data_IF_648734916402
#
_entry.id   IF_648734916402
#
_cell.length_a   1.000
_cell.length_b   1.000
_cell.length_c   1.000
_cell.angle_alpha   90.00
_cell.angle_beta   90.00
_cell.angle_gamma   90.00
#
_symmetry.space_group_name_H-M   'P 1'
#
loop_
_entity.id
_entity.type
_entity.pdbx_description
1 polymer ?
#
# COMPACT_ATOMS: atom_id res chain seq x y z
N UNK A 1 0.85 -17.12 -4.58
CA UNK A 1 -0.28 -16.31 -5.10
C UNK A 1 -0.41 -14.68 -4.90
N UNK A 2 0.27 -13.68 -4.98
CA UNK A 2 0.96 -12.64 -4.41
C UNK A 2 1.57 -11.69 -5.81
N UNK A 3 1.09 -10.29 -5.66
CA UNK A 3 2.07 -9.93 -6.10
C UNK A 3 3.55 -9.53 -5.77
N UNK A 4 5.10 -9.85 -5.95
CA UNK A 4 6.18 -9.76 -5.96
C UNK A 4 7.26 -9.09 -6.78
N UNK A 5 7.67 -7.87 -6.39
CA UNK A 5 8.59 -7.35 -7.25
C UNK A 5 10.06 -8.50 -7.70
N UNK A 6 10.17 -8.50 -9.19
CA UNK A 6 11.47 -9.97 -9.47
C UNK A 6 12.71 -9.54 -8.97
N UNK A 7 13.44 -8.65 -8.35
CA UNK A 7 14.50 -8.09 -7.64
C UNK A 7 14.20 -7.74 -6.27
N UNK A 8 14.88 -7.82 -5.65
CA UNK A 8 14.52 -7.77 -3.89
C UNK A 8 15.38 -6.04 -3.80
N UNK A 9 14.86 -5.33 -5.22
CA UNK A 9 14.98 -3.73 -5.24
C UNK A 9 14.20 -2.89 -4.46
N UNK A 10 14.49 -2.41 -2.86
CA UNK A 10 13.85 -1.95 -2.65
C UNK A 10 13.01 -0.28 -2.89
N UNK A 11 13.20 -0.09 -4.45
CA UNK A 11 12.97 0.38 -4.99
C UNK A 11 11.70 0.07 -5.85
N UNK A 12 11.02 -0.79 -5.86
CA UNK A 12 9.92 -1.20 -6.65
C UNK A 12 8.31 -0.89 -5.86
N UNK A 13 7.95 -0.60 -6.59
CA UNK A 13 6.13 -0.32 -6.58
C UNK A 13 5.49 -0.64 -7.26
N UNK A 14 4.16 -0.92 -6.29
CA UNK A 14 3.00 -1.54 -7.70
C UNK A 14 1.66 0.13 -7.27
N UNK A 15 1.20 0.17 -8.36
CA UNK A 15 0.26 1.05 -8.91
C UNK A 15 -1.12 -0.05 -8.88
N UNK A 16 -1.90 0.97 -8.78
CA UNK A 16 -3.34 1.20 -8.94
C UNK A 16 -4.21 2.12 -9.38
N UNK A 17 -4.53 2.31 -10.79
CA UNK A 17 -5.85 3.26 -10.95
C UNK A 17 -6.85 3.03 -10.92
N UNK A 18 -7.57 4.45 -9.71
CA UNK A 18 -9.09 4.00 -9.37
C UNK A 18 -10.10 4.32 -10.53
N UNK A 19 -9.62 5.07 -11.68
CA UNK A 19 -10.16 5.68 -13.13
C UNK A 19 -10.56 6.28 -12.93
N UNK A 20 -11.29 6.81 -11.42
CA UNK A 20 -11.92 8.26 -10.73
C UNK A 20 -10.85 8.82 -10.01
N UNK A 21 -11.41 9.98 -9.51
CA UNK A 21 -10.54 10.31 -7.71
C UNK A 21 -11.33 10.04 -6.71
N UNK A 22 -11.14 9.09 -6.23
CA UNK A 22 -11.50 8.95 -4.73
C UNK A 22 -11.14 8.98 -3.14
N UNK A 23 -12.35 9.43 -2.42
CA UNK A 23 -11.71 9.22 -1.23
C UNK A 23 -11.37 8.21 -0.57
N UNK A 24 -10.11 7.63 0.01
CA UNK A 24 -9.43 6.44 0.48
C UNK A 24 -8.91 6.68 1.94
N UNK A 25 -9.69 6.00 2.61
CA UNK A 25 -9.31 5.93 3.95
C UNK A 25 -8.38 4.73 4.59
N UNK A 26 -8.84 3.41 4.38
CA UNK A 26 -7.63 2.40 4.72
C UNK A 26 -7.17 1.69 3.71
N UNK A 27 -6.06 1.29 4.17
CA UNK A 27 -5.65 0.04 3.42
C UNK A 27 -5.29 -1.18 4.27
N UNK A 28 -5.65 -2.37 3.54
CA UNK A 28 -5.38 -3.92 3.92
C UNK A 28 -4.09 -4.64 3.14
N UNK A 29 -4.03 -4.80 3.74
CA UNK A 29 -2.00 -5.87 3.45
C UNK A 29 -2.64 -7.61 4.00
N UNK A 30 -2.13 -8.40 2.84
CA UNK A 30 -1.59 -9.37 3.45
C UNK A 30 -0.68 -10.19 2.02
N UNK A 31 0.33 -11.37 2.61
CA UNK A 31 1.63 -11.60 2.19
C UNK A 31 0.72 -12.66 1.59
N UNK A 32 1.73 -13.75 0.77
CA UNK A 32 1.64 -14.79 -0.11
C UNK A 32 0.75 -15.96 0.04
N UNK A 33 -0.28 -16.40 -0.16
CA UNK A 33 -1.47 -17.77 -0.28
C UNK A 33 -0.36 -18.80 -0.07
N UNK A 34 0.62 -18.83 -0.39
CA UNK A 34 1.43 -20.39 -0.72
C UNK A 34 1.83 -20.92 0.45
N UNK A 35 1.74 -22.04 0.35
CA UNK A 35 1.80 -23.01 2.07
C UNK A 35 3.51 -22.79 2.46
N UNK A 36 4.39 -23.01 0.96
CA UNK A 36 5.59 -22.94 1.26
C UNK A 36 6.71 -22.12 1.46
N UNK A 37 5.75 -21.10 1.16
CA UNK A 37 6.59 -19.52 1.23
C UNK A 37 5.83 -18.36 2.43
N UNK A 38 6.75 -18.21 2.83
CA UNK A 38 6.60 -17.16 4.35
C UNK A 38 7.31 -16.27 3.76
N UNK A 39 6.49 -15.51 2.53
CA UNK A 39 6.58 -14.20 2.36
C UNK A 39 5.55 -13.37 2.51
N UNK A 40 5.98 -12.06 2.79
CA UNK A 40 5.44 -10.92 3.37
C UNK A 40 5.69 -9.84 3.21
N UNK A 41 5.34 -8.29 3.23
CA UNK A 41 5.37 -7.29 3.17
C UNK A 41 5.93 -6.76 4.69
N UNK A 42 6.79 -6.44 5.60
CA UNK A 42 6.58 -5.57 7.11
C UNK A 42 6.46 -4.51 6.98
N UNK A 43 7.10 -3.58 6.79
CA UNK A 43 7.18 -2.26 6.67
C UNK A 43 7.00 -1.58 4.79
N UNK A 44 5.38 -0.61 4.81
CA UNK A 44 5.31 0.19 3.53
C UNK A 44 5.42 1.21 3.72
N UNK A 45 5.66 2.30 2.62
CA UNK A 45 5.05 3.58 2.56
C UNK A 45 4.20 3.92 1.19
N UNK A 46 3.09 4.84 1.25
CA UNK A 46 2.12 5.45 0.16
C UNK A 46 2.69 6.64 -0.41
N UNK A 47 2.56 6.53 -2.03
CA UNK A 47 2.22 7.43 -2.93
C UNK A 47 0.96 7.79 -3.56
N UNK A 48 0.80 9.24 -3.48
CA UNK A 48 -0.76 8.77 -4.20
C UNK A 48 -0.63 10.24 -5.23
N UNK A 49 -1.48 10.33 -5.90
CA UNK A 49 -1.51 11.58 -7.14
C UNK A 49 -3.15 11.44 -7.20
N UNK A 50 -3.94 12.66 -7.69
CA UNK A 50 -4.94 13.29 -7.99
C UNK A 50 -4.30 13.32 -9.67
N UNK A 51 -5.55 12.76 -10.32
CA UNK A 51 -5.28 12.85 -12.14
C UNK A 51 -4.73 13.74 -12.58
N UNK A 52 -3.59 13.44 -13.31
CA UNK A 52 -2.64 14.74 -13.96
C UNK A 52 -1.73 15.42 -12.79
N UNK A 53 -2.02 15.73 -11.43
CA UNK A 53 -1.23 16.43 -10.58
C UNK A 53 0.35 15.55 -10.19
N UNK A 54 1.29 16.16 -9.34
CA UNK A 54 2.34 15.68 -9.15
C UNK A 54 2.03 14.61 -7.85
N UNK A 55 3.37 13.37 -8.14
CA UNK A 55 2.80 12.22 -6.73
C UNK A 55 3.42 13.08 -5.44
N UNK A 56 2.42 13.30 -4.60
CA UNK A 56 2.67 13.64 -3.40
C UNK A 56 3.09 12.08 -2.32
N UNK A 57 4.09 12.07 -1.09
CA UNK A 57 4.06 11.18 -0.45
C UNK A 57 3.16 11.01 0.64
N UNK A 58 2.24 10.32 1.15
CA UNK A 58 1.42 10.47 2.38
C UNK A 58 2.69 10.52 3.97
N UNK A 59 1.85 11.30 4.88
CA UNK A 59 3.03 11.59 5.62
C UNK A 59 2.26 12.02 6.85
N UNK A 60 2.83 11.67 8.16
CA UNK A 60 2.02 12.03 9.70
C UNK A 60 2.49 13.81 9.94
N UNK A 61 1.43 13.76 10.71
CA UNK A 61 1.49 15.45 11.26
C UNK A 61 2.44 16.28 11.42
N UNK A 62 3.85 15.61 12.13
CA UNK A 62 5.23 16.43 11.39
C UNK A 62 5.74 17.02 10.49
N UNK A 63 4.98 16.21 9.27
CA UNK A 63 5.60 16.35 7.68
C UNK A 63 6.47 15.04 7.43
N UNK A 64 6.84 14.33 8.33
CA UNK A 64 7.89 13.23 7.87
C UNK A 64 6.92 11.92 6.98
N UNK A 65 7.78 11.34 6.54
CA UNK A 65 6.70 10.38 5.72
C UNK A 65 6.12 9.38 6.33
N UNK A 66 5.18 9.05 6.41
CA UNK A 66 4.01 8.06 7.24
C UNK A 66 4.81 6.34 6.25
N UNK A 67 5.19 5.66 7.55
CA UNK A 67 5.62 4.00 7.54
C UNK A 67 4.52 3.23 8.33
N UNK A 68 4.01 2.62 7.66
CA UNK A 68 2.84 1.95 7.66
C UNK A 68 3.70 0.67 8.16
N UNK A 69 3.04 0.03 9.39
CA UNK A 69 3.59 -1.30 9.87
C UNK A 69 2.33 -2.37 9.05
N UNK A 70 2.91 -3.26 7.94
CA UNK A 70 2.23 -4.34 7.85
C UNK A 70 2.04 -5.57 8.14
N UNK A 71 2.44 -6.73 7.45
CA UNK A 71 2.41 -8.19 7.59
C UNK A 71 3.43 -8.76 8.81
N UNK A 72 2.56 -9.50 9.96
CA UNK A 72 3.70 -10.22 10.82
C UNK A 72 3.72 -11.56 10.10
N UNK A 73 2.54 -11.90 9.59
CA UNK A 73 2.81 -13.24 9.17
C UNK A 73 1.99 -13.21 7.53
N UNK A 74 1.96 -14.08 6.91
CA UNK A 74 1.49 -14.34 5.08
C UNK A 74 -0.06 -15.05 5.52
N UNK A 75 -0.56 -15.45 6.11
CA UNK A 75 -2.23 -15.30 6.42
C UNK A 75 -2.95 -14.48 7.19
N UNK A 76 -2.54 -13.44 7.79
CA UNK A 76 -3.44 -12.57 8.28
C UNK A 76 -3.44 -11.39 7.74
N UNK A 77 -4.84 -10.48 7.33
CA UNK A 77 -4.80 -9.71 6.83
C UNK A 77 -4.33 -8.22 7.57
N UNK A 78 -4.01 -7.27 7.60
CA UNK A 78 -3.82 -6.13 8.42
C UNK A 78 -4.46 -4.87 7.84
N UNK A 79 -5.31 -4.49 8.79
CA UNK A 79 -5.87 -3.43 8.19
C UNK A 79 -4.88 -1.93 9.06
N UNK A 80 -4.84 -1.09 8.15
CA UNK A 80 -4.13 0.54 8.30
C UNK A 80 -5.13 1.19 7.51
N UNK A 81 -5.28 2.13 8.85
CA UNK A 81 -6.22 3.44 8.97
C UNK A 81 -5.75 5.05 8.44
N UNK A 82 -6.42 5.32 7.48
CA UNK A 82 -5.18 7.11 6.89
C UNK A 82 -5.95 7.46 7.97
N UNK A 83 -5.44 8.04 8.88
CA UNK A 83 -5.71 9.21 9.94
C UNK A 83 -6.15 10.50 9.27
N UNK A 84 -5.57 11.21 8.14
CA UNK A 84 -6.22 11.63 7.17
C UNK A 84 -6.67 10.79 5.93
N UNK A 85 -7.67 11.23 5.17
CA UNK A 85 -8.31 10.35 4.19
C UNK A 85 -7.71 11.14 2.61
N UNK A 86 -7.24 10.11 1.85
CA UNK A 86 -6.51 10.40 0.59
C UNK A 86 -7.56 11.11 -0.30
N UNK A 87 -7.33 11.80 -1.05
CA UNK A 87 -8.08 11.99 -2.20
C UNK A 87 -7.40 12.03 -3.29
N UNK A 88 -7.59 10.85 -4.36
CA UNK A 88 -6.77 10.37 -5.25
C UNK A 88 -7.33 9.48 -6.39
N UNK A 89 -7.18 9.42 -7.40
CA UNK A 89 -6.74 8.63 -8.67
C UNK A 89 -5.76 7.64 -8.95
N UNK A 90 -4.65 7.88 -8.45
CA UNK A 90 -3.67 6.52 -8.23
C UNK A 90 -2.78 6.43 -6.77
N UNK A 91 -2.67 5.65 -6.81
CA UNK A 91 -2.00 5.32 -5.58
C UNK A 91 -1.36 4.38 -5.67
N UNK A 92 0.25 4.42 -5.33
CA UNK A 92 1.40 3.52 -5.11
C UNK A 92 1.52 3.00 -3.79
N UNK A 93 2.13 1.79 -3.57
CA UNK A 93 2.49 0.94 -2.44
C UNK A 93 4.05 0.88 -2.95
N UNK A 94 4.85 1.58 -1.77
CA UNK A 94 6.60 1.32 -1.90
C UNK A 94 6.70 0.17 -0.25
N UNK A 95 6.74 -1.16 -0.87
CA UNK A 95 7.10 -2.44 0.16
C UNK A 95 8.78 -1.48 0.75
N UNK A 96 9.28 -1.67 1.80
CA UNK A 96 10.56 -1.02 2.59
C UNK A 96 11.17 -1.98 3.13
N UNK A 97 10.51 -3.08 3.92
CA UNK A 97 11.14 -3.99 4.65
C UNK A 97 9.84 -5.27 4.50
N UNK A 98 10.68 -6.36 4.23
CA UNK A 98 10.32 -7.79 4.14
C UNK A 98 10.67 -9.22 4.32
N UNK A 99 9.49 -10.23 5.04
CA UNK A 99 10.06 -11.53 4.95
C UNK A 99 10.48 -12.29 3.87
N UNK A 100 11.67 -12.75 3.59
CA UNK A 100 11.85 -13.66 2.32
C UNK A 100 11.90 -12.25 1.08
N UNK A 101 10.87 -12.70 0.74
CA UNK A 101 10.33 -11.53 -0.72
C UNK A 101 9.51 -9.99 -0.19
N UNK A 102 9.02 -9.83 -1.13
CA UNK A 102 8.24 -8.76 -0.82
C UNK A 102 6.54 -8.61 -1.78
N UNK A 103 6.17 -9.75 -1.16
CA UNK A 103 4.81 -10.49 -1.82
C UNK A 103 3.82 -10.03 -0.76
N UNK A 104 2.74 -9.40 -1.80
CA UNK A 104 1.62 -8.48 -0.83
C UNK A 104 0.45 -8.93 -2.07
N UNK A 105 -0.68 -9.34 -1.88
CA UNK A 105 -1.92 -8.71 -1.54
C UNK A 105 -2.41 -7.50 -0.97
N UNK A 106 -3.31 -6.19 -1.60
CA UNK A 106 -3.49 -5.05 -0.70
C UNK A 106 -4.96 -4.62 -1.42
N UNK A 107 -5.89 -4.21 -0.68
CA UNK A 107 -6.93 -3.42 -1.07
C UNK A 107 -7.26 -2.07 -0.57
N UNK A 108 -7.88 -1.61 -1.11
CA UNK A 108 -7.73 -0.30 -0.95
C UNK A 108 -9.47 0.07 -0.25
N UNK A 109 -9.48 0.60 0.87
CA UNK A 109 -10.50 0.92 1.41
C UNK A 109 -11.68 2.67 1.01
N UNK A 110 -12.27 2.51 0.44
CA UNK A 110 -12.45 4.12 -0.06
C UNK A 110 -13.84 4.38 -0.39
N UNK A 111 -14.54 5.51 -0.46
CA UNK A 111 -15.79 5.44 -0.88
C UNK A 111 -15.92 6.52 -2.56
N UNK A 112 -16.75 6.28 -2.87
CA UNK A 112 -16.90 7.56 -3.79
C UNK A 112 -17.81 8.72 -3.14
N UNK A 113 -17.42 9.95 -3.36
CA UNK A 113 -18.07 11.25 -3.39
C UNK A 113 -19.80 10.67 -3.39
N UNK A 114 -20.13 11.08 -2.25
CA UNK A 114 -22.02 11.49 -2.69
C UNK A 114 -21.83 12.14 -3.26
N UNK A 115 -22.71 12.11 -4.31
CA UNK A 115 -23.10 13.31 -5.56
C UNK A 115 -24.79 13.62 -5.64
#
# INVERSE_FOLDING_TARGET
NGWCPGNADNSKWIEIDLMENKFIGAIITMGCKDDSDDEYVKTFRIKYRVDGSAWADYTDDDGSVMIFEGNQNKFQSVLNDFKENIYARHVRLYPLTHNDYATLRWELLGCTKCE
#
